data_IF_640679841326
#
_entry.id   IF_640679841326
#
_cell.length_a   1.000
_cell.length_b   1.000
_cell.length_c   1.000
_cell.angle_alpha   90.00
_cell.angle_beta   90.00
_cell.angle_gamma   90.00
#
_symmetry.space_group_name_H-M   'P 1'
#
loop_
_entity.id
_entity.type
_entity.pdbx_description
1 polymer ?
#
# COMPACT_ATOMS: atom_id res chain seq x y z
N UNK A 1 -19.78 -23.54 -12.97
CA UNK A 1 -19.43 -23.23 -12.55
C UNK A 1 -18.54 -23.22 -12.31
N UNK A 2 -18.00 -22.70 -13.14
CA UNK A 2 -17.22 -22.04 -12.35
C UNK A 2 -17.11 -20.13 -12.25
N UNK A 3 -18.11 -20.10 -12.24
CA UNK A 3 -18.37 -18.68 -12.15
C UNK A 3 -18.79 -18.74 -10.36
N UNK A 4 -19.06 -19.43 -10.04
CA UNK A 4 -18.95 -19.37 -8.89
C UNK A 4 -17.61 -19.28 -8.16
N UNK A 5 -16.68 -19.91 -9.11
CA UNK A 5 -15.06 -19.70 -9.18
C UNK A 5 -14.98 -18.67 -8.66
N UNK A 6 -15.46 -17.67 -9.27
CA UNK A 6 -15.03 -16.01 -8.90
C UNK A 6 -15.15 -15.98 -8.04
N UNK A 7 -16.46 -16.22 -7.47
CA UNK A 7 -15.72 -15.96 -5.55
C UNK A 7 -15.62 -16.80 -4.97
N UNK A 8 -15.29 -17.41 -5.08
CA UNK A 8 -14.25 -18.40 -4.32
C UNK A 8 -13.03 -18.45 -4.44
N UNK A 9 -12.58 -17.62 -5.55
CA UNK A 9 -11.03 -17.53 -5.77
C UNK A 9 -10.90 -16.45 -4.93
N UNK A 10 -11.65 -15.20 -4.55
CA UNK A 10 -11.23 -14.12 -3.65
C UNK A 10 -10.93 -15.11 -1.85
N UNK A 11 -12.01 -16.10 -1.81
CA UNK A 11 -12.12 -16.38 -0.91
C UNK A 11 -10.59 -17.53 -0.23
N UNK A 12 -10.68 -17.91 -2.00
CA UNK A 12 -10.15 -18.92 -1.88
C UNK A 12 -8.05 -18.51 -2.06
N UNK A 13 -7.82 -17.69 -1.70
CA UNK A 13 -6.58 -17.44 -2.07
C UNK A 13 -5.59 -17.56 -1.02
N UNK A 14 -4.37 -18.22 -1.76
CA UNK A 14 -3.43 -19.06 -0.88
C UNK A 14 -2.87 -17.62 0.46
N UNK A 15 -2.02 -17.92 1.41
CA UNK A 15 -1.76 -17.64 2.03
C UNK A 15 -0.65 -16.87 1.70
N UNK A 16 0.41 -16.85 0.86
CA UNK A 16 1.00 -16.44 0.11
C UNK A 16 0.43 -15.55 -0.16
N UNK A 17 -0.70 -15.68 -1.18
CA UNK A 17 -1.18 -13.93 -1.73
C UNK A 17 -1.81 -13.31 -0.66
N UNK A 18 -2.20 -13.92 0.41
CA UNK A 18 -2.94 -12.84 1.53
C UNK A 18 -1.63 -12.48 2.19
N UNK A 19 -0.45 -12.70 2.36
CA UNK A 19 0.28 -12.34 3.05
C UNK A 19 1.34 -10.91 1.62
N UNK A 20 1.03 -11.17 0.80
CA UNK A 20 1.34 -9.91 -0.36
C UNK A 20 0.81 -9.55 -0.17
N UNK A 21 -0.35 -9.52 -0.48
CA UNK A 21 -1.56 -7.98 -0.23
C UNK A 21 -1.16 -7.23 0.94
N UNK A 22 -1.41 -8.29 2.10
CA UNK A 22 -0.93 -7.70 3.16
C UNK A 22 0.25 -6.60 3.28
N UNK A 23 1.26 -6.82 2.63
CA UNK A 23 2.65 -6.54 2.60
C UNK A 23 2.61 -5.23 1.94
N UNK A 24 1.59 -5.22 1.09
CA UNK A 24 1.49 -4.09 -0.31
C UNK A 24 0.40 -3.21 0.60
N UNK A 25 -0.04 -3.43 1.52
CA UNK A 25 -1.06 -2.38 2.22
C UNK A 25 -0.24 -2.06 3.17
N UNK A 26 0.86 -2.33 3.80
CA UNK A 26 2.06 -1.71 5.08
C UNK A 26 2.98 -0.82 4.30
N UNK A 27 3.14 -0.96 2.81
CA UNK A 27 3.79 -0.01 1.87
C UNK A 27 3.28 1.04 1.94
N UNK A 28 2.11 0.74 0.97
CA UNK A 28 1.25 1.74 1.10
C UNK A 28 0.83 3.21 1.75
N UNK A 29 0.65 2.26 3.16
CA UNK A 29 0.35 2.86 4.69
C UNK A 29 1.41 3.79 4.85
N UNK A 30 3.12 3.08 4.80
CA UNK A 30 3.86 3.70 5.23
C UNK A 30 4.13 5.22 4.09
N UNK A 31 3.72 4.91 2.73
CA UNK A 31 4.01 5.92 1.80
C UNK A 31 2.73 7.00 1.85
N UNK A 32 2.20 6.69 2.30
CA UNK A 32 0.84 7.68 2.78
C UNK A 32 1.28 8.59 3.92
N UNK A 33 2.05 7.94 4.83
CA UNK A 33 2.58 8.71 5.94
C UNK A 33 3.29 9.65 5.91
N UNK A 34 4.61 9.11 4.88
CA UNK A 34 5.38 10.02 4.68
C UNK A 34 4.93 11.11 3.71
N UNK A 35 3.99 11.01 2.77
CA UNK A 35 3.52 12.13 2.10
C UNK A 35 2.97 13.14 3.02
N UNK A 36 2.48 13.08 3.97
CA UNK A 36 1.91 13.66 4.85
C UNK A 36 2.95 14.10 6.04
N UNK A 37 3.64 13.56 6.24
CA UNK A 37 4.93 14.10 7.26
C UNK A 37 4.47 13.25 8.70
N UNK A 38 3.51 12.69 8.13
CA UNK A 38 3.17 11.95 10.06
C UNK A 38 4.23 10.79 9.94
N UNK A 39 4.57 10.95 11.79
CA UNK A 39 5.66 10.10 11.95
C UNK A 39 5.17 8.39 11.29
N UNK A 40 6.34 8.06 10.83
CA UNK A 40 6.68 6.81 10.30
C UNK A 40 8.27 6.27 10.11
N UNK A 41 8.41 4.77 10.73
CA UNK A 41 9.86 4.40 10.36
C UNK A 41 9.38 3.34 9.76
N UNK A 42 10.28 3.66 8.41
CA UNK A 42 10.04 2.65 7.82
C UNK A 42 10.64 1.26 7.31
N UNK A 43 11.76 1.13 8.35
CA UNK A 43 12.69 -0.12 8.33
C UNK A 43 11.81 -0.91 9.67
N UNK A 44 11.21 -0.28 10.67
CA UNK A 44 10.59 -0.87 11.73
C UNK A 44 9.34 -1.71 10.96
N UNK A 45 8.36 -1.18 9.80
CA UNK A 45 7.40 -1.31 9.28
C UNK A 45 7.76 -2.78 8.25
N UNK A 46 9.17 -2.55 7.82
CA UNK A 46 9.60 -3.61 6.74
C UNK A 46 10.61 -4.86 7.70
N UNK A 47 10.50 -4.96 9.05
CA UNK A 47 11.36 -5.52 10.16
C UNK A 47 9.88 -6.31 10.22
N UNK A 48 8.23 -5.77 10.53
CA UNK A 48 7.52 -6.41 11.24
C UNK A 48 6.76 -7.54 9.64
N UNK A 49 7.25 -6.98 9.00
CA UNK A 49 6.14 -7.80 7.70
C UNK A 49 7.26 -9.89 7.17
N UNK A 50 7.14 -10.87 6.93
CA UNK A 50 7.92 -11.79 6.95
C UNK A 50 8.94 -11.94 6.56
N UNK A 51 10.25 -12.69 6.89
CA UNK A 51 11.48 -12.37 6.03
C UNK A 51 11.14 -12.48 4.74
N UNK A 52 10.85 -13.36 3.92
CA UNK A 52 10.79 -13.57 2.88
C UNK A 52 9.85 -12.89 1.88
N UNK A 53 8.93 -11.81 2.46
CA UNK A 53 8.38 -10.93 1.90
C UNK A 53 8.94 -9.64 1.78
N UNK A 54 10.42 -9.08 2.76
CA UNK A 54 10.55 -7.97 3.37
C UNK A 54 11.31 -7.23 1.96
N UNK A 55 11.87 -8.02 0.54
CA UNK A 55 12.06 -7.56 -0.39
C UNK A 55 10.80 -6.79 -1.23
N UNK A 56 10.07 -7.77 -0.98
CA UNK A 56 8.79 -7.41 -1.91
C UNK A 56 7.82 -6.07 -1.20
N UNK A 57 8.31 -5.68 0.07
CA UNK A 57 7.96 -4.66 0.51
C UNK A 57 8.37 -3.57 0.07
N UNK A 58 10.37 -3.22 0.37
CA UNK A 58 10.80 -2.53 0.18
C UNK A 58 10.65 -2.29 -1.58
N UNK A 59 10.09 -3.36 -2.68
CA UNK A 59 9.69 -2.74 -3.83
C UNK A 59 8.33 -2.03 -4.09
N UNK A 60 7.45 -2.91 -3.19
CA UNK A 60 6.31 -1.90 -2.95
C UNK A 60 6.11 -0.49 -2.46
N UNK A 61 6.66 -0.52 -2.01
CA UNK A 61 7.16 1.12 -0.88
C UNK A 61 7.89 2.15 -2.20
N UNK A 62 9.09 1.89 -2.94
CA UNK A 62 9.43 2.49 -3.96
C UNK A 62 8.50 2.57 -4.72
N UNK A 63 7.40 1.24 -5.15
CA UNK A 63 6.35 2.53 -6.11
C UNK A 63 5.35 3.10 -5.56
N UNK A 64 5.44 3.14 -4.47
CA UNK A 64 3.59 3.98 -3.48
C UNK A 64 4.64 5.53 -3.42
N UNK A 65 5.92 5.17 -3.20
CA UNK A 65 7.01 6.60 -3.39
C UNK A 65 6.76 7.31 -4.42
N UNK A 66 7.25 6.58 -5.70
CA UNK A 66 6.94 7.19 -7.27
C UNK A 66 5.58 7.76 -7.22
N UNK A 67 4.41 6.94 -7.23
CA UNK A 67 3.42 7.20 -7.75
C UNK A 67 3.03 8.50 -6.79
N UNK A 68 3.35 8.65 -5.24
CA UNK A 68 3.02 10.18 -4.43
C UNK A 68 3.79 11.09 -5.21
N UNK A 69 5.24 10.70 -5.64
CA UNK A 69 5.89 11.88 -6.30
C UNK A 69 4.76 13.12 -7.44
N UNK A 70 4.24 11.58 -8.26
CA UNK A 70 3.80 11.98 -9.58
C UNK A 70 2.58 13.13 -8.83
N UNK A 71 1.78 12.93 -7.95
CA UNK A 71 0.88 14.11 -7.71
C UNK A 71 1.63 15.32 -7.02
N UNK A 72 1.48 16.10 -7.22
CA UNK A 72 2.20 17.73 -6.83
C UNK A 72 1.41 17.63 -5.26
N UNK A 73 2.08 18.72 -4.37
CA UNK A 73 1.52 18.48 -3.06
C UNK A 73 0.11 19.29 -3.54
N UNK A 74 -0.41 19.20 -4.79
CA UNK A 74 -1.53 20.43 -5.01
C UNK A 74 -2.57 19.49 -4.99
N UNK A 75 -1.88 18.06 -5.28
CA UNK A 75 -3.47 16.94 -5.25
C UNK A 75 -4.21 17.15 -3.50
N UNK A 76 -3.72 18.06 -2.72
CA UNK A 76 -3.77 17.92 -1.92
C UNK A 76 -5.03 19.46 -2.09
N UNK A 77 -4.14 20.15 -2.70
CA UNK A 77 -5.24 21.61 -3.42
C UNK A 77 -6.72 20.76 -3.27
N UNK A 78 -6.78 19.68 -4.73
CA UNK A 78 -7.46 19.34 -4.98
C UNK A 78 -8.71 18.96 -3.93
N UNK A 79 -8.36 18.66 -3.16
CA UNK A 79 -9.08 18.15 -1.71
C UNK A 79 -9.79 19.88 -1.06
N UNK A 80 -8.93 20.73 -0.65
CA UNK A 80 -8.87 21.78 -0.54
C UNK A 80 -10.18 22.56 -1.24
N UNK A 81 -10.35 22.17 -2.39
CA UNK A 81 -11.09 22.81 -3.47
C UNK A 81 -12.28 22.51 -2.92
N UNK A 82 -12.70 21.04 -2.86
CA UNK A 82 -13.61 21.08 -2.70
C UNK A 82 -14.22 20.98 -1.51
N UNK A 83 -13.12 21.14 -0.49
CA UNK A 83 -13.80 21.26 1.00
C UNK A 83 -13.72 23.30 0.66
N UNK A 84 -13.62 24.17 0.45
CA UNK A 84 -13.72 25.17 0.03
C UNK A 84 -15.32 25.58 -0.56
N UNK A 85 -15.34 24.42 -0.83
CA UNK A 85 -17.43 24.88 -1.72
C UNK A 85 -17.96 24.68 -0.43
#
# INVERSE_FOLDING_TARGET
MNRTETGHNLAARTSEERDKINVDLAASGVAYKERLNLPVIPQQTEMEQPAGLREYFRERLQHYRSVALQFPKGTDSVYQKEESK
#
